data_IF_189469222950
#
_entry.id   IF_189469222950
#
_cell.length_a   1.000
_cell.length_b   1.000
_cell.length_c   1.000
_cell.angle_alpha   90.00
_cell.angle_beta   90.00
_cell.angle_gamma   90.00
#
_symmetry.space_group_name_H-M   'P 1'
#
loop_
_entity.id
_entity.type
_entity.pdbx_description
1 polymer ?
#
# COMPACT_ATOMS: atom_id res chain seq x y z
N UNK A 1 49.66 49.39 -25.00
CA UNK A 1 48.72 47.91 -24.98
C UNK A 1 48.65 47.24 -24.07
N UNK A 2 47.73 47.22 -23.27
CA UNK A 2 47.23 46.99 -21.85
C UNK A 2 46.72 45.71 -22.13
N UNK A 3 47.56 44.50 -21.59
CA UNK A 3 47.01 42.97 -21.26
C UNK A 3 46.33 42.85 -19.84
N UNK A 4 44.69 42.51 -19.83
CA UNK A 4 44.26 42.37 -18.55
C UNK A 4 44.03 40.96 -18.75
N UNK A 5 44.76 40.57 -17.37
CA UNK A 5 44.86 38.85 -17.40
C UNK A 5 43.23 38.78 -16.48
N UNK A 6 42.40 37.97 -17.00
CA UNK A 6 41.22 37.45 -16.04
C UNK A 6 41.77 35.90 -15.47
N UNK A 7 41.76 36.00 -13.99
CA UNK A 7 41.73 34.60 -13.21
C UNK A 7 40.03 34.16 -12.51
N UNK A 8 39.98 32.76 -13.85
CA UNK A 8 39.16 32.45 -13.34
C UNK A 8 39.20 31.66 -12.32
N UNK A 9 38.36 32.02 -11.37
CA UNK A 9 38.29 31.63 -10.11
C UNK A 9 37.40 29.96 -10.15
N UNK A 10 37.15 29.01 -10.66
CA UNK A 10 36.86 27.23 -10.78
C UNK A 10 36.79 27.04 -8.93
N UNK A 11 35.48 27.69 -8.83
CA UNK A 11 34.34 27.09 -7.62
C UNK A 11 34.41 25.72 -7.83
N UNK A 12 34.94 24.60 -7.02
CA UNK A 12 35.56 23.26 -7.21
C UNK A 12 34.01 22.96 -5.91
N UNK A 13 33.08 23.07 -6.55
CA UNK A 13 31.95 22.17 -5.64
C UNK A 13 32.23 20.87 -5.11
N UNK A 14 32.84 20.55 -4.09
CA UNK A 14 32.86 19.00 -3.29
C UNK A 14 31.01 18.71 -3.44
N UNK A 15 31.06 17.84 -4.71
CA UNK A 15 29.93 16.59 -4.24
C UNK A 15 29.99 16.52 -2.59
N UNK A 16 29.38 16.40 -1.51
CA UNK A 16 29.09 15.57 -0.38
C UNK A 16 28.24 14.97 -1.46
N UNK A 17 28.24 13.76 -1.63
CA UNK A 17 27.71 12.58 -1.67
C UNK A 17 26.45 12.04 -0.12
N UNK A 18 25.35 12.91 -0.76
CA UNK A 18 24.21 12.70 0.35
C UNK A 18 23.74 11.28 0.10
N UNK A 19 24.23 10.57 0.60
CA UNK A 19 23.41 9.24 0.37
C UNK A 19 22.20 9.71 1.19
N UNK A 20 21.26 8.92 0.09
CA UNK A 20 19.64 9.46 0.70
C UNK A 20 19.66 8.59 2.04
N UNK A 21 18.65 9.07 2.48
CA UNK A 21 18.33 8.92 4.19
C UNK A 21 17.39 7.91 3.67
N UNK A 22 17.87 6.02 3.60
CA UNK A 22 16.67 5.24 2.74
C UNK A 22 15.91 4.91 4.23
N UNK A 23 14.77 4.98 4.38
CA UNK A 23 13.90 4.24 5.39
C UNK A 23 14.40 2.73 5.74
N UNK A 24 14.46 2.36 7.32
CA UNK A 24 15.62 0.96 7.35
C UNK A 24 14.64 -0.27 6.69
N UNK A 25 13.06 0.19 6.62
CA UNK A 25 12.25 -0.90 6.29
C UNK A 25 11.29 -0.86 4.94
N UNK A 26 11.06 0.32 4.40
CA UNK A 26 10.27 1.22 3.71
C UNK A 26 11.16 1.32 2.03
N UNK A 27 10.52 1.07 1.12
CA UNK A 27 11.26 1.11 -0.34
C UNK A 27 10.08 1.73 -1.20
N UNK A 28 10.03 2.69 -1.71
CA UNK A 28 8.74 3.35 -2.68
C UNK A 28 9.16 2.43 -4.22
N UNK A 29 7.82 2.34 -4.62
CA UNK A 29 7.87 1.15 -5.94
C UNK A 29 6.66 1.85 -6.58
N UNK A 30 7.38 1.99 -8.28
CA UNK A 30 6.42 2.81 -9.29
C UNK A 30 5.46 1.63 -9.68
N UNK A 31 4.87 1.82 -10.54
CA UNK A 31 3.79 1.05 -10.86
C UNK A 31 3.78 -0.47 -11.99
N UNK A 32 5.57 0.21 -12.56
CA UNK A 32 6.16 -1.05 -12.81
C UNK A 32 6.92 -1.65 -12.42
N UNK A 33 6.90 -1.63 -10.89
CA UNK A 33 7.80 -2.52 -10.04
C UNK A 33 9.19 -1.93 -10.31
N UNK A 34 9.90 -0.57 -10.08
CA UNK A 34 10.94 -0.23 -10.17
C UNK A 34 11.07 0.58 -8.95
N UNK A 35 12.66 0.46 -7.75
CA UNK A 35 12.63 1.12 -6.86
C UNK A 35 12.61 2.97 -7.20
N UNK A 36 12.05 3.30 -6.23
CA UNK A 36 12.30 4.65 -5.68
C UNK A 36 13.41 5.28 -4.72
N UNK A 37 14.05 6.19 -5.22
CA UNK A 37 14.76 7.08 -4.35
C UNK A 37 13.72 7.71 -3.07
N UNK A 38 13.73 7.65 -1.64
CA UNK A 38 12.58 8.54 -0.76
C UNK A 38 12.45 9.58 -1.48
N UNK A 39 12.98 10.62 -2.38
CA UNK A 39 12.40 11.97 -2.42
C UNK A 39 11.65 11.99 -4.04
N UNK A 40 11.73 10.72 -4.35
CA UNK A 40 10.71 10.39 -5.55
C UNK A 40 9.48 10.01 -5.77
N UNK A 41 8.52 10.39 -6.91
CA UNK A 41 7.00 9.65 -6.74
C UNK A 41 6.64 10.55 -8.33
N UNK A 42 5.55 9.85 -8.69
CA UNK A 42 4.55 9.16 -8.01
C UNK A 42 4.95 7.57 -7.76
N UNK A 43 4.77 6.92 -6.24
CA UNK A 43 4.74 5.55 -6.42
C UNK A 43 3.67 4.62 -6.21
N UNK A 44 3.36 3.76 -6.17
CA UNK A 44 2.08 2.84 -6.19
C UNK A 44 2.62 1.36 -5.28
N UNK A 45 3.49 1.10 -4.81
CA UNK A 45 3.33 0.26 -4.12
C UNK A 45 4.69 0.59 -3.28
N UNK A 46 4.52 0.02 -1.90
CA UNK A 46 5.81 0.02 -0.97
C UNK A 46 6.01 -1.37 -0.45
N UNK A 47 7.10 -1.47 -0.57
CA UNK A 47 7.85 -2.73 -0.60
C UNK A 47 8.32 -2.92 1.12
N UNK A 48 7.82 -3.57 1.67
CA UNK A 48 8.76 -3.67 3.41
C UNK A 48 9.54 -5.19 3.55
N UNK A 49 10.60 -4.47 3.62
CA UNK A 49 12.17 -5.15 3.67
C UNK A 49 11.77 -6.46 5.16
N UNK A 50 10.77 -5.88 6.28
CA UNK A 50 10.72 -6.58 7.34
C UNK A 50 10.17 -8.22 7.24
N UNK A 51 8.98 -7.82 6.21
CA UNK A 51 8.52 -9.12 6.39
C UNK A 51 8.54 -9.56 4.79
N UNK A 52 9.47 -8.96 3.96
CA UNK A 52 8.74 -9.71 2.42
C UNK A 52 7.37 -9.15 1.61
N UNK A 53 7.29 -8.18 2.16
CA UNK A 53 5.61 -8.15 1.29
C UNK A 53 5.68 -6.90 0.32
N UNK A 54 4.89 -6.51 -0.51
CA UNK A 54 4.28 -5.33 -1.10
C UNK A 54 3.02 -5.04 -0.88
N UNK A 55 3.12 -3.84 -0.87
CA UNK A 55 1.56 -3.45 -0.22
C UNK A 55 1.33 -2.01 -1.44
N UNK A 56 0.20 -2.44 -1.56
CA UNK A 56 -0.45 -1.01 -2.37
C UNK A 56 -0.75 -0.14 -2.02
N UNK A 57 -0.73 1.33 -2.17
CA UNK A 57 -0.89 2.65 -2.01
C UNK A 57 -2.07 2.93 -2.36
N UNK A 58 -2.89 3.44 -1.77
CA UNK A 58 -4.08 4.52 -2.23
C UNK A 58 -3.59 5.51 -2.84
N UNK A 59 -4.86 5.94 -3.58
CA UNK A 59 -4.97 7.17 -4.35
C UNK A 59 -5.91 8.14 -3.73
N UNK A 60 -6.43 9.00 -3.95
CA UNK A 60 -7.29 10.46 -4.36
C UNK A 60 -7.76 10.71 -6.00
N UNK A 61 -7.72 9.29 -7.32
CA UNK A 61 -8.09 9.75 -8.10
C UNK A 61 -9.54 8.91 -8.81
N UNK A 62 -10.54 8.42 -8.06
CA UNK A 62 -11.55 8.22 -8.37
C UNK A 62 -11.35 6.43 -9.07
N UNK A 63 -9.99 6.07 -9.73
CA UNK A 63 -9.29 4.95 -9.82
C UNK A 63 -9.64 3.70 -8.93
N UNK A 64 -9.45 2.27 -9.55
CA UNK A 64 -10.05 1.41 -8.80
C UNK A 64 -8.96 1.09 -7.03
N UNK A 65 -8.02 2.11 -7.18
CA UNK A 65 -7.15 2.21 -5.99
C UNK A 65 -7.67 3.61 -5.12
N UNK A 66 -8.30 4.16 -5.31
CA UNK A 66 -8.83 5.20 -4.63
C UNK A 66 -9.28 5.08 -2.99
N UNK A 67 -8.84 5.79 -2.39
CA UNK A 67 -8.68 5.48 -0.43
C UNK A 67 -10.16 5.75 0.11
N UNK A 68 -10.86 6.52 -1.07
CA UNK A 68 -12.50 6.73 -0.29
C UNK A 68 -12.87 5.66 -0.83
N UNK A 69 -12.96 4.39 -1.66
CA UNK A 69 -13.44 3.08 -1.46
C UNK A 69 -13.24 2.02 -0.77
N UNK A 70 -14.78 1.42 -0.71
CA UNK A 70 -15.23 0.31 0.29
C UNK A 70 -15.89 -0.48 0.12
N UNK A 71 -15.30 -1.44 0.32
CA UNK A 71 -15.85 -3.10 -0.45
C UNK A 71 -16.22 -3.95 0.73
N UNK A 72 -17.56 -4.34 0.06
CA UNK A 72 -18.05 -5.62 1.47
C UNK A 72 -17.15 -7.21 0.97
N UNK A 73 -16.54 -7.90 2.06
CA UNK A 73 -16.21 -8.93 1.93
C UNK A 73 -17.06 -9.63 1.05
N UNK A 74 -16.02 -10.14 0.28
CA UNK A 74 -16.78 -11.71 -0.82
C UNK A 74 -15.07 -11.89 -1.16
N UNK A 75 -14.94 -13.40 -1.34
CA UNK A 75 -14.18 -13.92 -2.07
C UNK A 75 -14.44 -15.14 -2.72
N UNK A 76 -14.26 -15.98 -3.46
CA UNK A 76 -14.75 -16.93 -4.32
C UNK A 76 -15.97 -17.75 -3.99
N UNK A 77 -17.00 -16.78 -3.33
CA UNK A 77 -18.55 -17.02 -3.62
C UNK A 77 -19.10 -16.98 -1.91
N UNK A 78 -17.77 -16.95 -1.67
CA UNK A 78 -18.07 -16.65 -0.15
C UNK A 78 -18.16 -15.50 0.55
N UNK A 79 -19.32 -14.81 1.49
CA UNK A 79 -19.42 -13.51 1.79
C UNK A 79 -20.84 -12.77 1.23
N UNK A 80 -20.78 -11.41 0.98
CA UNK A 80 -21.63 -10.94 0.12
C UNK A 80 -21.24 -9.77 -0.88
N UNK A 81 -21.14 -10.32 -1.87
CA UNK A 81 -20.91 -9.86 -3.66
C UNK A 81 -21.61 -8.17 -3.45
N UNK A 82 -21.26 -7.17 -4.03
CA UNK A 82 -21.61 -6.06 -4.38
C UNK A 82 -23.01 -5.27 -3.03
N UNK A 83 -21.40 -4.91 -2.21
CA UNK A 83 -21.97 -3.95 -1.09
C UNK A 83 -21.24 -3.25 -0.39
N UNK A 84 -19.96 -3.14 -1.08
CA UNK A 84 -18.84 -1.81 -1.04
C UNK A 84 -20.31 -0.58 -1.49
N UNK A 85 -19.18 0.57 -1.20
CA UNK A 85 -19.03 2.45 -1.86
C UNK A 85 -17.99 2.19 -2.70
N UNK A 86 -18.30 2.12 -3.89
CA UNK A 86 -17.24 3.25 -5.24
C UNK A 86 -17.97 2.79 -6.49
N UNK A 87 -17.18 3.86 -7.03
CA UNK A 87 -18.13 4.41 -8.93
C UNK A 87 -17.59 3.73 -9.72
N UNK A 88 -16.22 2.74 -9.47
CA UNK A 88 -15.75 1.91 -10.79
C UNK A 88 -16.16 0.75 -11.60
N UNK A 89 -17.18 0.28 -10.88
CA UNK A 89 -18.06 -0.61 -10.83
C UNK A 89 -19.64 -0.11 -10.99
N UNK A 90 -20.44 -0.60 -12.30
CA UNK A 90 -21.93 -0.62 -12.10
C UNK A 90 -22.69 -0.84 -10.99
N UNK A 91 -21.96 -2.16 -10.64
CA UNK A 91 -22.83 -2.97 -9.17
C UNK A 91 -22.04 -2.54 -8.41
N UNK A 92 -21.78 -1.70 -7.54
CA UNK A 92 -20.95 -1.29 -6.41
C UNK A 92 -19.99 -2.67 -6.37
N UNK A 93 -18.81 -2.74 -5.70
CA UNK A 93 -17.83 -3.33 -5.91
C UNK A 93 -17.47 -3.62 -4.38
N UNK A 94 -17.11 -5.25 -4.28
CA UNK A 94 -16.06 -6.06 -2.76
C UNK A 94 -14.98 -6.52 -3.50
N UNK A 95 -14.90 -7.14 -2.61
CA UNK A 95 -12.83 -7.50 -2.06
C UNK A 95 -12.47 -8.58 -3.27
N UNK A 96 -13.61 -9.15 -3.97
CA UNK A 96 -12.91 -10.15 -4.72
C UNK A 96 -13.01 -9.22 -6.16
N UNK A 97 -13.87 -7.89 -6.49
CA UNK A 97 -13.23 -7.33 -7.50
C UNK A 97 -11.84 -6.48 -7.54
N UNK A 98 -11.42 -6.11 -6.41
CA UNK A 98 -10.44 -4.97 -6.07
C UNK A 98 -8.94 -5.94 -6.71
N UNK A 99 -9.17 -7.34 -6.11
CA UNK A 99 -7.78 -8.44 -6.00
C UNK A 99 -7.92 -8.92 -8.10
N UNK A 100 -9.13 -9.22 -8.83
CA UNK A 100 -9.19 -9.05 -9.88
C UNK A 100 -8.63 -7.95 -10.91
N UNK A 101 -9.39 -7.07 -10.54
CA UNK A 101 -8.74 -5.72 -11.16
C UNK A 101 -7.08 -5.54 -11.25
N UNK A 102 -6.90 -5.56 -10.05
CA UNK A 102 -5.22 -5.41 -9.69
C UNK A 102 -4.36 -6.83 -10.09
N UNK A 103 -4.81 -7.84 -10.23
CA UNK A 103 -4.03 -8.65 -10.43
C UNK A 103 -4.08 -8.82 -12.15
N UNK A 104 -5.41 -8.32 -12.80
CA UNK A 104 -5.08 -8.50 -14.07
C UNK A 104 -4.17 -6.84 -14.75
N UNK A 105 -4.02 -5.95 -14.02
CA UNK A 105 -3.33 -4.66 -14.03
C UNK A 105 -1.84 -5.05 -13.90
N UNK A 106 -1.40 -6.16 -13.11
CA UNK A 106 0.04 -6.44 -12.88
C UNK A 106 0.14 -5.43 -12.18
N UNK A 107 -0.64 -4.74 -10.74
CA UNK A 107 0.01 -3.29 -10.19
C UNK A 107 1.61 -4.08 -9.44
N UNK A 108 2.46 -3.12 -10.14
CA UNK A 108 3.92 -2.58 -9.52
C UNK A 108 4.60 -4.27 -10.35
N UNK A 109 4.61 -4.84 -11.01
CA UNK A 109 5.12 -5.84 -11.98
C UNK A 109 4.05 -7.22 -10.81
N UNK A 110 3.43 -7.32 -10.25
CA UNK A 110 2.80 -8.66 -9.31
C UNK A 110 1.99 -9.04 -9.49
N UNK A 111 0.94 -10.18 -9.73
CA UNK A 111 -0.27 -10.96 -10.29
C UNK A 111 -0.69 -11.87 -8.80
N UNK A 112 -0.30 -11.62 -7.99
CA UNK A 112 -0.58 -12.25 -6.55
C UNK A 112 -1.08 -11.51 -5.31
N UNK A 113 -2.00 -10.40 -5.96
CA UNK A 113 -2.21 -9.61 -5.20
C UNK A 113 -3.69 -10.07 -4.26
N UNK A 114 -3.48 -9.99 -2.29
CA UNK A 114 -4.55 -11.22 -2.13
C UNK A 114 -5.11 -9.75 -0.98
N UNK A 115 -5.73 -9.94 0.11
CA UNK A 115 -6.45 -9.45 1.29
C UNK A 115 -5.10 -9.81 2.14
N UNK A 116 -4.88 -8.79 3.26
CA UNK A 116 -3.63 -9.50 3.84
C UNK A 116 -4.08 -10.36 5.22
N UNK A 117 -3.69 -10.88 5.92
CA UNK A 117 -3.65 -11.55 7.16
C UNK A 117 -3.90 -10.33 8.46
N UNK A 118 -4.62 -10.42 9.84
CA UNK A 118 -4.50 -9.92 10.68
C UNK A 118 -3.19 -9.42 10.97
N UNK A 119 -2.38 -9.88 10.99
CA UNK A 119 -0.62 -10.20 11.60
C UNK A 119 -0.21 -9.39 10.72
N UNK A 120 -0.36 -9.23 8.94
CA UNK A 120 0.47 -8.05 8.32
C UNK A 120 -0.25 -6.97 8.48
N UNK A 121 -1.53 -6.97 8.56
CA UNK A 121 -2.03 -5.18 8.81
C UNK A 121 -1.42 -5.07 10.28
N UNK A 122 -1.59 -5.45 10.96
CA UNK A 122 -1.82 -5.03 12.31
C UNK A 122 0.04 -4.61 12.41
N UNK A 123 1.05 -5.26 11.68
CA UNK A 123 2.40 -4.71 11.55
C UNK A 123 2.68 -3.14 10.66
N UNK A 124 1.73 -2.92 10.40
CA UNK A 124 1.95 -1.53 9.70
C UNK A 124 1.36 -0.50 10.53
N UNK A 125 0.52 -0.91 11.71
CA UNK A 125 -0.02 0.05 12.81
C UNK A 125 1.11 0.56 13.31
N UNK A 126 1.85 2.17 13.07
CA UNK A 126 2.22 2.71 14.41
C UNK A 126 1.77 4.20 14.86
N UNK A 127 2.48 4.58 15.72
CA UNK A 127 1.71 5.95 16.21
C UNK A 127 2.22 6.54 14.75
N UNK A 128 1.35 7.83 14.55
CA UNK A 128 1.18 8.63 13.32
C UNK A 128 2.29 9.30 13.68
N UNK A 129 3.21 9.95 12.83
CA UNK A 129 4.08 11.26 12.75
C UNK A 129 2.86 12.53 13.28
N UNK A 130 2.16 12.84 12.69
CA UNK A 130 1.11 13.81 13.09
C UNK A 130 -0.10 13.86 13.81
N UNK A 131 -0.58 14.66 14.60
CA UNK A 131 -1.51 14.37 15.33
C UNK A 131 -3.22 14.51 14.30
N UNK A 132 -4.18 13.24 14.40
CA UNK A 132 -5.27 13.30 13.22
C UNK A 132 -4.79 12.35 12.16
N UNK A 133 -3.97 11.81 12.04
CA UNK A 133 -3.42 10.85 10.94
C UNK A 133 -3.86 9.82 11.18
N UNK A 134 -4.03 8.59 10.45
CA UNK A 134 -4.37 7.24 10.70
C UNK A 134 -2.84 6.53 11.70
N UNK A 135 -2.93 5.39 12.08
CA UNK A 135 -2.17 4.71 12.34
C UNK A 135 -1.31 3.76 11.73
N UNK A 136 -0.04 4.92 11.01
CA UNK A 136 0.51 4.01 9.97
C UNK A 136 1.53 5.13 9.55
N UNK A 137 2.83 4.51 9.10
CA UNK A 137 3.47 5.42 8.28
C UNK A 137 3.11 5.60 6.66
N UNK A 138 2.43 7.37 7.13
CA UNK A 138 1.31 7.87 6.25
C UNK A 138 2.54 8.36 4.74
N UNK A 139 3.35 8.64 5.37
CA UNK A 139 4.70 9.29 4.19
C UNK A 139 4.95 8.20 2.85
N UNK A 140 4.55 7.08 3.46
CA UNK A 140 4.67 5.61 2.56
C UNK A 140 3.19 5.41 2.45
N UNK A 141 2.31 5.40 2.99
CA UNK A 141 0.97 4.77 2.85
C UNK A 141 0.11 5.76 2.52
N UNK A 142 -0.23 7.04 1.46
CA UNK A 142 -0.87 7.84 1.63
C UNK A 142 -2.26 7.28 1.34
N UNK A 143 -3.03 8.34 1.47
CA UNK A 143 -4.71 8.30 1.22
C UNK A 143 -5.60 7.36 2.15
N UNK A 144 -4.81 6.24 2.94
CA UNK A 144 -5.21 5.37 4.16
C UNK A 144 -6.26 6.36 4.61
N UNK A 145 -7.13 6.04 5.43
CA UNK A 145 -8.19 6.41 6.06
C UNK A 145 -8.95 5.61 7.45
N UNK A 146 -9.32 6.83 8.14
CA UNK A 146 -8.90 6.26 9.48
C UNK A 146 -10.37 5.08 9.80
N UNK A 147 -10.46 4.13 10.23
CA UNK A 147 -11.54 2.99 9.63
C UNK A 147 -10.75 1.24 10.10
N UNK A 148 -12.30 0.49 9.42
CA UNK A 148 -11.70 -0.62 9.77
C UNK A 148 -11.36 -1.45 7.93
N UNK A 149 -10.27 -2.05 7.92
CA UNK A 149 -9.18 -2.91 6.65
C UNK A 149 -9.46 -3.85 6.67
N UNK A 150 -10.20 -4.58 5.88
CA UNK A 150 -10.34 -5.96 6.00
C UNK A 150 -9.42 -6.61 5.60
N UNK A 151 -9.44 -8.32 6.40
CA UNK A 151 -8.47 -8.98 6.08
C UNK A 151 -8.84 -10.24 5.14
N UNK A 152 -8.23 -11.25 5.09
CA UNK A 152 -8.41 -12.46 4.67
C UNK A 152 -9.52 -13.90 5.95
N UNK A 153 -9.35 -13.40 6.67
CA UNK A 153 -9.68 -14.10 7.79
C UNK A 153 -11.51 -14.31 7.69
N UNK A 154 -12.02 -15.06 7.39
CA UNK A 154 -13.50 -15.17 7.42
C UNK A 154 -14.07 -16.41 8.41
N UNK A 155 -15.40 -16.55 8.01
CA UNK A 155 -15.94 -17.63 8.88
C UNK A 155 -16.16 -16.93 10.26
N UNK A 156 -15.92 -16.06 11.13
CA UNK A 156 -15.39 -15.81 11.97
C UNK A 156 -17.03 -15.48 12.92
N UNK A 157 -17.50 -16.36 14.04
CA UNK A 157 -18.72 -16.16 13.85
C UNK A 157 -19.22 -14.69 14.89
N UNK A 158 -20.12 -14.53 14.52
CA UNK A 158 -20.73 -12.36 14.74
C UNK A 158 -21.17 -12.83 16.22
N UNK A 159 -20.99 -11.97 17.15
CA UNK A 159 -21.41 -11.58 18.22
C UNK A 159 -22.46 -10.53 18.26
N UNK A 160 -23.52 -10.45 19.78
CA UNK A 160 -24.17 -9.06 20.16
C UNK A 160 -25.08 -9.44 18.99
N UNK A 161 -25.38 -7.94 18.54
CA UNK A 161 -26.54 -7.45 17.36
C UNK A 161 -26.39 -8.01 16.59
N UNK A 162 -25.26 -8.33 16.00
CA UNK A 162 -24.77 -9.07 14.50
C UNK A 162 -25.01 -11.01 14.60
N UNK A 163 -25.05 -11.13 15.81
CA UNK A 163 -25.46 -12.58 15.49
C UNK A 163 -26.26 -13.58 14.61
N UNK A 164 -27.12 -12.82 14.51
CA UNK A 164 -28.26 -13.33 13.46
C UNK A 164 -27.45 -13.32 12.07
N UNK A 165 -26.65 -12.78 11.39
CA UNK A 165 -25.88 -12.95 10.78
C UNK A 165 -24.96 -14.12 10.73
N UNK A 166 -24.79 -14.87 11.67
CA UNK A 166 -24.17 -16.14 12.01
C UNK A 166 -22.53 -15.54 11.89
N UNK A 167 -22.23 -15.33 10.50
CA UNK A 167 -20.62 -15.22 10.45
C UNK A 167 -20.28 -13.79 9.76
N UNK A 168 -18.83 -13.72 9.93
CA UNK A 168 -18.67 -12.20 9.35
C UNK A 168 -16.48 -12.35 9.06
N UNK A 169 -15.86 -11.38 8.59
CA UNK A 169 -14.70 -11.89 8.73
C UNK A 169 -13.95 -10.58 9.71
N UNK A 170 -12.73 -10.43 9.95
CA UNK A 170 -12.17 -9.82 10.76
C UNK A 170 -11.61 -8.59 9.44
N UNK A 171 -11.50 -7.54 10.57
CA UNK A 171 -10.85 -6.26 10.25
C UNK A 171 -10.13 -5.65 11.03
N UNK A 172 -8.65 -4.96 10.43
CA UNK A 172 -8.15 -3.93 11.45
C UNK A 172 -8.35 -3.16 11.72
N UNK A 173 -8.50 -2.41 12.93
CA UNK A 173 -9.12 -0.99 12.79
C UNK A 173 -7.86 0.66 12.99
N UNK A 174 -7.66 1.38 11.47
CA UNK A 174 -6.55 2.21 11.71
C UNK A 174 -6.57 3.30 12.10
N UNK A 175 -7.82 3.77 13.50
CA UNK A 175 -8.31 4.70 14.21
C UNK A 175 -7.66 4.31 15.57
N UNK A 176 -7.44 2.84 15.97
CA UNK A 176 -7.12 2.90 17.41
C UNK A 176 -6.10 1.45 17.39
N UNK A 177 -6.30 0.56 16.47
CA UNK A 177 -5.36 -0.72 15.83
C UNK A 177 -5.98 -2.17 16.72
N UNK A 178 -7.30 -1.83 16.75
CA UNK A 178 -8.35 -2.88 17.44
C UNK A 178 -8.57 -4.32 16.10
N UNK A 179 -8.70 -5.08 16.60
CA UNK A 179 -9.13 -5.94 15.54
C UNK A 179 -10.62 -5.88 15.85
N UNK A 180 -11.61 -6.02 14.86
CA UNK A 180 -13.08 -6.35 14.92
C UNK A 180 -13.54 -7.43 13.99
N UNK A 181 -14.59 -7.92 14.41
CA UNK A 181 -15.39 -8.90 13.51
C UNK A 181 -16.53 -7.93 12.95
N UNK A 182 -16.67 -8.25 11.71
CA UNK A 182 -17.81 -7.47 10.66
C UNK A 182 -18.44 -8.44 10.07
N UNK A 183 -19.64 -8.02 10.02
CA UNK A 183 -20.70 -8.99 8.67
C UNK A 183 -20.15 -8.68 7.49
N UNK A 184 -20.19 -9.65 6.52
CA UNK A 184 -19.64 -9.66 5.23
C UNK A 184 -20.34 -8.26 4.29
N UNK A 185 -21.37 -8.16 4.28
CA UNK A 185 -22.19 -7.12 4.10
C UNK A 185 -21.95 -5.56 4.03
N UNK A 186 -20.89 -5.59 5.30
CA UNK A 186 -20.12 -4.11 5.66
C UNK A 186 -19.32 -3.38 4.71
N UNK A 187 -19.86 -2.42 4.57
CA UNK A 187 -18.50 -1.57 3.70
C UNK A 187 -17.06 -1.24 4.70
N UNK A 188 -16.12 -1.80 3.99
CA UNK A 188 -14.81 -1.33 5.26
C UNK A 188 -13.69 -0.99 3.80
N UNK A 189 -12.56 -0.71 4.13
CA UNK A 189 -11.76 -0.40 3.43
C UNK A 189 -10.51 -1.33 3.34
N UNK A 190 -10.09 -1.21 2.24
CA UNK A 190 -9.08 -2.52 1.67
C UNK A 190 -7.76 -1.72 1.29
N UNK A 191 -6.80 -2.92 2.16
CA UNK A 191 -5.31 -2.57 1.23
C UNK A 191 -4.84 -3.89 0.39
N UNK A 192 -4.43 -4.29 -0.12
CA UNK A 192 -4.12 -5.13 -0.64
C UNK A 192 -2.66 -5.48 -0.60
N UNK A 193 -2.30 -6.69 -0.31
CA UNK A 193 -0.55 -7.46 0.00
C UNK A 193 0.05 -8.39 -1.52
N UNK A 194 1.04 -8.39 -1.51
CA UNK A 194 1.27 -9.08 -2.34
C UNK A 194 3.00 -10.13 -1.97
N UNK A 195 3.04 -11.65 -1.81
CA UNK A 195 4.20 -12.00 -1.27
C UNK A 195 5.15 -11.93 -2.34
N UNK A 196 6.25 -11.55 -2.23
CA UNK A 196 7.56 -10.95 -2.63
C UNK A 196 8.11 -12.14 -3.04
N UNK A 197 8.28 -12.87 -4.25
CA UNK A 197 9.14 -13.90 -4.88
C UNK A 197 10.53 -13.05 -5.05
N UNK A 198 11.54 -14.14 -5.17
CA UNK A 198 12.83 -14.07 -4.76
C UNK A 198 13.18 -13.42 -6.66
N UNK A 199 12.36 -13.67 -7.49
CA UNK A 199 12.84 -13.23 -8.66
C UNK A 199 12.68 -11.68 -8.86
N UNK A 200 11.40 -11.50 -8.23
CA UNK A 200 11.31 -10.04 -7.75
C UNK A 200 12.14 -9.47 -7.27
N UNK A 201 12.96 -10.08 -6.03
CA UNK A 201 13.85 -9.31 -5.40
C UNK A 201 15.09 -9.24 -6.15
N UNK A 202 15.27 -10.53 -6.94
CA UNK A 202 16.68 -9.85 -7.81
C UNK A 202 16.36 -9.00 -8.99
N UNK A 203 15.48 -8.67 -9.26
CA UNK A 203 14.90 -7.80 -10.50
C UNK A 203 15.15 -6.43 -9.56
N UNK A 204 14.75 -6.14 -8.25
CA UNK A 204 14.79 -4.98 -7.90
C UNK A 204 16.48 -4.96 -7.09
N UNK A 205 17.54 -5.75 -6.97
CA UNK A 205 18.26 -5.50 -6.61
C UNK A 205 19.16 -5.36 -8.06
N UNK A 206 18.81 -5.75 -9.19
CA UNK A 206 20.03 -5.52 -10.25
C UNK A 206 19.70 -3.93 -10.67
N UNK A 207 18.52 -3.80 -10.66
CA UNK A 207 17.87 -2.28 -11.06
C UNK A 207 18.41 -1.08 -10.10
N UNK A 208 18.96 -1.46 -8.84
CA UNK A 208 20.29 -0.58 -8.12
C UNK A 208 21.39 -0.21 -8.42
N UNK A 209 21.79 -1.46 -8.61
CA UNK A 209 23.26 -1.54 -9.40
C UNK A 209 23.30 -0.36 -10.38
N UNK A 210 22.58 -0.66 -11.23
CA UNK A 210 22.66 0.36 -12.43
C UNK A 210 22.66 2.01 -12.01
N UNK A 211 21.59 1.88 -11.30
CA UNK A 211 21.66 3.27 -10.89
C UNK A 211 22.89 4.23 -10.66
N UNK A 212 23.95 3.80 -10.08
CA UNK A 212 25.53 3.98 -9.63
C UNK A 212 26.09 4.66 -10.22
N UNK A 213 25.80 4.48 -11.69
CA UNK A 213 26.80 5.01 -13.05
C UNK A 213 26.16 6.18 -13.54
N UNK A 214 25.78 6.85 -13.58
CA UNK A 214 26.21 8.09 -13.94
C UNK A 214 26.65 9.41 -13.12
#
# INVERSE_FOLDING_TARGET
MLIVAIVSMYVVFDDILMTPITHPRFTKITAQGQPLSPWQGPWACVLDHQHNLLWEVKTDDESIHDGYWTYSWYDQGLGKANFGDCYFESARCDTQDLIRHTNDKTLCGQKNWRLPTERELASLIQPPARPGQPYIAYDYFTHIKKGDYWTNHANVKLQQQFAHLKQGAKAVNFHNGKVVTLPYRNAAFVILVSDITKAYSHAQLSSRDTSTTH
#
